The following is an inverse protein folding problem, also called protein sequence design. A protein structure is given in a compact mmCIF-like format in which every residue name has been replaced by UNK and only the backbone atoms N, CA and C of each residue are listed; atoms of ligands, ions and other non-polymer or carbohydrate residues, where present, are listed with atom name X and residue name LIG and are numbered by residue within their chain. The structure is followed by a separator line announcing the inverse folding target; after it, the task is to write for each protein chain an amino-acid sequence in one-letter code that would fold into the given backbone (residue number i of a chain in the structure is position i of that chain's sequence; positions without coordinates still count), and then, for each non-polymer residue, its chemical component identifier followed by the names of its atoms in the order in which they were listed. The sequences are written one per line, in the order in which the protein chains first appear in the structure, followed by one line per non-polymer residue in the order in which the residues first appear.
data_IF_871720510051
#
_entry.id   IF_871720510051
#
_cell.length_a   1.000
_cell.length_b   1.000
_cell.length_c   1.000
_cell.angle_alpha   90.00
_cell.angle_beta   90.00
_cell.angle_gamma   90.00
#
_symmetry.space_group_name_H-M   'P 1'
#
loop_
_entity.id
_entity.type
_entity.pdbx_description
1 polymer ?
#
# COMPACT_ATOMS: atom_id res chain seq x y z
N UNK A 1 -10.61 -13.57 9.17
CA UNK A 1 -10.50 -11.89 10.10
C UNK A 1 -11.72 -10.97 9.64
N UNK A 2 -12.00 -10.26 8.46
CA UNK A 2 -12.65 -9.17 8.71
C UNK A 2 -14.43 -9.58 9.24
N UNK A 3 -14.72 -10.41 9.21
CA UNK A 3 -16.37 -11.14 9.28
C UNK A 3 -16.18 -11.95 10.91
N UNK A 4 -14.75 -12.79 11.28
CA UNK A 4 -14.90 -12.32 12.04
C UNK A 4 -14.89 -11.40 13.51
N UNK A 5 -14.07 -10.48 12.97
CA UNK A 5 -13.67 -9.02 14.17
C UNK A 5 -15.18 -8.69 14.09
N UNK A 6 -16.52 -8.62 13.07
CA UNK A 6 -17.51 -7.91 13.29
C UNK A 6 -18.14 -9.23 13.98
N UNK A 7 -18.28 -9.98 13.91
CA UNK A 7 -19.37 -10.97 14.97
C UNK A 7 -18.53 -11.32 15.80
N UNK A 8 -17.56 -10.34 16.26
CA UNK A 8 -16.64 -10.42 18.27
C UNK A 8 -17.21 -9.16 18.93
N UNK A 9 -17.67 -9.13 19.80
CA UNK A 9 -18.53 -8.30 20.91
C UNK A 9 -17.64 -7.47 21.86
N UNK A 10 -17.34 -6.68 22.26
CA UNK A 10 -16.62 -6.05 23.18
C UNK A 10 -17.80 -5.32 24.54
N UNK A 11 -17.33 -5.74 25.54
CA UNK A 11 -18.39 -4.91 27.06
C UNK A 11 -18.48 -4.10 26.47
N UNK A 12 -19.41 -3.80 26.75
CA UNK A 12 -20.89 -2.67 26.31
C UNK A 12 -20.85 -1.79 27.76
N UNK A 13 -20.34 -2.63 29.10
CA UNK A 13 -21.25 -1.97 30.41
C UNK A 13 -20.56 -0.16 30.63
N UNK A 14 -19.30 -0.16 30.14
CA UNK A 14 -18.57 1.39 30.38
C UNK A 14 -17.87 1.71 28.59
N UNK A 15 -18.77 2.65 28.64
CA UNK A 15 -18.30 3.33 27.34
C UNK A 15 -16.97 4.27 27.31
N UNK A 16 -16.65 5.12 28.34
CA UNK A 16 -15.36 5.63 28.93
C UNK A 16 -14.19 5.07 28.64
N UNK A 17 -13.53 5.44 28.37
CA UNK A 17 -11.99 5.18 27.64
C UNK A 17 -12.20 3.52 27.84
N UNK A 18 -12.74 3.10 26.99
CA UNK A 18 -13.17 1.44 26.61
C UNK A 18 -11.82 1.04 25.87
N UNK A 19 -10.77 0.35 26.24
CA UNK A 19 -9.42 0.13 25.12
C UNK A 19 -10.06 -1.28 24.38
N UNK A 20 -10.53 -1.91 25.08
CA UNK A 20 -11.15 -3.12 24.25
C UNK A 20 -12.15 -2.87 23.17
N UNK A 21 -12.35 -1.66 23.09
CA UNK A 21 -13.47 -1.23 21.57
C UNK A 21 -12.75 -0.31 20.98
N UNK A 22 -11.47 0.45 21.41
CA UNK A 22 -10.59 0.81 20.98
C UNK A 22 -9.41 -0.18 20.00
N UNK A 23 -9.64 -1.03 20.88
CA UNK A 23 -8.56 -2.35 19.69
C UNK A 23 -9.20 -2.80 18.73
N UNK A 24 -10.76 -3.16 18.59
CA UNK A 24 -11.36 -3.25 17.66
C UNK A 24 -11.72 -2.98 16.54
N UNK A 25 -11.56 -1.16 16.83
CA UNK A 25 -11.51 -0.43 15.85
C UNK A 25 -10.03 -0.53 15.12
N UNK A 26 -9.46 -0.20 15.57
CA UNK A 26 -7.73 -0.47 15.49
C UNK A 26 -7.58 -1.71 14.62
N UNK A 27 -7.83 -2.79 14.81
CA UNK A 27 -7.84 -3.87 14.29
C UNK A 27 -8.64 -3.91 12.93
N UNK A 28 -9.95 -3.14 13.00
CA UNK A 28 -10.62 -3.30 11.55
C UNK A 28 -9.81 -2.16 10.90
N UNK A 29 -9.19 -0.96 11.31
CA UNK A 29 -8.36 -0.32 10.05
C UNK A 29 -7.14 -1.36 9.93
N UNK A 30 -6.67 -1.83 10.34
CA UNK A 30 -5.11 -2.49 10.00
C UNK A 30 -5.73 -3.65 8.98
N UNK A 31 -6.69 -4.29 9.34
CA UNK A 31 -6.80 -4.91 8.11
C UNK A 31 -7.65 -4.75 6.89
N UNK A 32 -8.15 -3.29 6.92
CA UNK A 32 -8.40 -2.79 5.41
C UNK A 32 -7.25 -2.52 5.06
N UNK A 33 -6.30 -1.58 5.44
CA UNK A 33 -4.94 -1.46 5.17
C UNK A 33 -4.10 -2.32 4.64
N UNK A 34 -4.06 -3.41 5.52
CA UNK A 34 -3.09 -4.64 4.92
C UNK A 34 -4.18 -5.14 3.90
N UNK A 35 -5.10 -5.45 3.90
CA UNK A 35 -5.89 -5.73 1.89
C UNK A 35 -5.27 -4.96 0.98
N UNK A 36 -5.33 -3.31 1.14
CA UNK A 36 -5.00 -2.49 0.40
C UNK A 36 -3.62 -2.99 0.31
N UNK A 37 -2.69 -2.84 1.04
CA UNK A 37 -1.37 -3.41 0.32
C UNK A 37 -0.96 -4.20 0.10
N UNK A 38 -1.83 -5.72 0.30
CA UNK A 38 -1.55 -6.82 -0.59
C UNK A 38 -1.96 -7.29 -1.99
N UNK A 39 -2.82 -6.36 -1.96
CA UNK A 39 -3.82 -6.23 -3.72
C UNK A 39 -2.34 -5.52 -4.52
N UNK A 40 -1.85 -4.38 -3.97
CA UNK A 40 -1.01 -3.59 -4.76
C UNK A 40 0.01 -4.53 -4.72
N UNK A 41 0.57 -5.12 -3.56
CA UNK A 41 1.79 -5.89 -3.94
C UNK A 41 1.44 -7.09 -5.03
N UNK A 42 0.46 -7.90 -4.92
CA UNK A 42 0.54 -8.61 -6.09
C UNK A 42 0.06 -8.56 -7.36
N UNK A 43 -0.40 -7.68 -7.39
CA UNK A 43 -0.59 -6.49 -8.72
C UNK A 43 0.61 -6.57 -9.78
N UNK A 44 1.69 -6.42 -8.54
CA UNK A 44 3.52 -5.30 -9.09
C UNK A 44 4.12 -6.65 -9.15
N UNK A 45 4.23 -7.12 -10.54
CA UNK A 45 5.43 -8.46 -11.12
C UNK A 45 6.25 -7.87 -11.06
N UNK A 46 7.02 -6.89 -10.41
CA UNK A 46 8.83 -6.92 -10.57
C UNK A 46 9.20 -6.75 -8.85
N UNK A 47 10.24 -6.27 -8.80
CA UNK A 47 11.07 -6.21 -7.78
C UNK A 47 11.79 -4.30 -7.93
N UNK A 48 11.16 -3.68 -6.74
CA UNK A 48 11.60 -2.33 -6.87
C UNK A 48 11.60 -1.44 -5.55
N UNK A 49 12.62 -0.74 -5.56
CA UNK A 49 13.23 -0.50 -4.09
C UNK A 49 12.90 -1.33 -2.74
N UNK A 50 12.14 -1.09 -1.97
CA UNK A 50 12.09 -2.16 -0.90
C UNK A 50 10.87 -3.19 -1.06
N UNK A 51 10.20 -3.22 -1.90
CA UNK A 51 9.36 -4.13 -2.46
C UNK A 51 10.13 -5.15 -3.44
N UNK A 52 10.38 -6.22 -2.73
CA UNK A 52 10.77 -7.62 -3.54
C UNK A 52 10.27 -9.00 -3.56
N UNK A 53 10.24 -9.68 -4.44
CA UNK A 53 9.21 -10.53 -5.09
C UNK A 53 10.63 -12.21 -5.35
N UNK A 54 10.20 -12.66 -5.03
CA UNK A 54 11.24 -14.42 -5.18
C UNK A 54 10.80 -14.54 -6.67
N UNK A 55 9.54 -14.63 -7.09
CA UNK A 55 9.03 -14.66 -8.58
C UNK A 55 9.12 -13.77 -9.37
N UNK A 56 9.39 -12.20 -9.22
CA UNK A 56 9.75 -11.72 -9.72
C UNK A 56 10.45 -10.68 -9.46
N UNK A 57 12.32 -11.05 -9.45
CA UNK A 57 12.86 -10.61 -8.95
C UNK A 57 13.86 -9.72 -9.26
N UNK A 58 13.62 -9.47 -10.69
CA UNK A 58 13.82 -8.19 -11.72
C UNK A 58 13.71 -7.11 -11.61
N UNK A 59 13.75 -5.59 -11.44
CA UNK A 59 13.25 -4.87 -11.97
C UNK A 59 12.42 -4.54 -13.44
N UNK A 60 11.28 -3.69 -13.31
CA UNK A 60 10.82 -3.87 -14.87
C UNK A 60 11.79 -2.63 -15.67
N UNK A 61 12.12 -2.57 -16.97
CA UNK A 61 12.54 -1.17 -17.27
C UNK A 61 11.99 -0.29 -17.69
N UNK A 62 13.11 0.75 -17.49
CA UNK A 62 12.15 2.15 -16.85
C UNK A 62 11.48 2.76 -18.55
N UNK A 63 12.02 1.93 -20.13
CA UNK A 63 11.75 2.63 -20.85
C UNK A 63 10.29 2.24 -21.14
N UNK A 64 9.63 0.96 -20.41
CA UNK A 64 8.22 0.65 -20.26
C UNK A 64 7.35 1.45 -20.12
N UNK A 65 7.59 2.55 -19.32
CA UNK A 65 7.04 3.69 -18.47
C UNK A 65 6.98 3.28 -16.63
N UNK A 66 7.15 4.37 -16.15
CA UNK A 66 6.89 4.14 -14.75
C UNK A 66 5.69 3.85 -14.12
N UNK A 67 5.24 3.55 -13.73
CA UNK A 67 3.89 3.78 -12.66
C UNK A 67 3.90 3.16 -11.59
N UNK A 68 3.26 4.22 -10.09
CA UNK A 68 2.57 3.00 -9.37
C UNK A 68 0.97 3.39 -8.81
N UNK A 69 0.89 2.20 -8.00
CA UNK A 69 -0.32 1.60 -7.97
C UNK A 69 -0.75 2.47 -6.75
N UNK A 70 -2.44 2.70 -7.43
CA UNK A 70 -3.57 3.40 -6.77
C UNK A 70 -4.62 2.32 -6.25
N UNK A 71 -4.89 2.42 -4.88
CA UNK A 71 -5.98 1.87 -4.24
C UNK A 71 -6.55 2.42 -3.52
N UNK A 72 -7.98 1.84 -4.00
CA UNK A 72 -9.43 2.76 -3.49
C UNK A 72 -10.21 1.96 -2.87
N UNK A 73 -11.11 2.16 -2.00
CA UNK A 73 -12.44 1.11 -1.59
C UNK A 73 -13.48 1.30 -1.74
N UNK A 74 -14.38 0.87 -2.50
CA UNK A 74 -15.51 1.23 -3.82
C UNK A 74 -16.66 0.42 -3.16
N UNK A 75 -17.75 0.47 -2.84
CA UNK A 75 -18.49 -0.57 -2.35
C UNK A 75 -18.28 -1.66 -1.46
N UNK A 76 -17.39 -1.30 -0.60
CA UNK A 76 -17.08 -2.59 0.14
C UNK A 76 -15.31 -3.36 -0.31
N UNK A 77 -15.21 -3.08 -1.81
CA UNK A 77 -13.98 -3.84 -2.34
C UNK A 77 -13.18 -2.80 -2.74
N UNK A 78 -11.54 -3.00 -2.43
CA UNK A 78 -10.42 -2.81 -2.84
C UNK A 78 -10.42 -2.94 -4.42
N UNK A 79 -10.34 -1.71 -5.19
CA UNK A 79 -9.99 -1.11 -6.42
C UNK A 79 -8.39 -1.14 -6.51
N UNK A 80 -8.04 -1.30 -7.67
CA UNK A 80 -6.71 -1.40 -7.90
C UNK A 80 -6.74 -0.42 -9.21
N UNK A 81 -5.48 0.50 -9.52
CA UNK A 81 -5.26 1.15 -10.60
C UNK A 81 -3.90 1.35 -10.71
N UNK A 82 -3.28 2.01 -11.83
CA UNK A 82 -2.14 2.06 -12.05
C UNK A 82 -1.68 3.31 -12.70
N UNK A 83 -1.00 4.61 -12.16
CA UNK A 83 -0.72 5.83 -12.61
C UNK A 83 0.45 5.86 -12.89
N UNK A 84 0.57 6.55 -14.07
CA UNK A 84 2.20 7.01 -14.75
C UNK A 84 2.79 7.77 -13.94
N UNK A 85 4.07 7.49 -13.77
CA UNK A 85 4.66 8.61 -12.68
C UNK A 85 5.20 10.09 -14.07
N UNK A 86 4.75 11.08 -13.50
CA UNK A 86 5.09 12.63 -13.76
C UNK A 86 6.63 13.23 -13.52
N UNK A 87 7.11 12.93 -14.62
CA UNK A 87 8.36 13.55 -14.16
C UNK A 87 8.47 15.01 -14.07
N UNK A 88 8.23 15.32 -12.85
CA UNK A 88 8.52 17.48 -13.01
C UNK A 88 9.74 17.96 -12.55
N UNK A 89 10.99 17.52 -12.14
CA UNK A 89 11.64 17.97 -11.69
C UNK A 89 13.22 16.68 -12.46
N UNK A 90 13.44 15.43 -11.98
CA UNK A 90 13.77 15.01 -12.81
C UNK A 90 13.59 13.52 -12.84
N UNK A 91 14.26 12.62 -13.51
CA UNK A 91 14.19 11.27 -14.05
C UNK A 91 15.15 10.44 -13.68
N UNK A 92 14.64 9.10 -13.81
CA UNK A 92 15.72 8.01 -13.63
C UNK A 92 17.04 8.18 -14.23
N UNK A 93 18.34 8.48 -13.60
CA UNK A 93 19.80 8.74 -14.32
C UNK A 93 19.80 9.66 -14.64
N UNK A 94 19.28 10.79 -14.59
CA UNK A 94 19.21 12.33 -14.30
C UNK A 94 19.67 12.56 -12.83
N UNK A 95 20.59 13.78 -12.64
CA UNK A 95 21.03 14.41 -11.82
C UNK A 95 20.91 16.06 -11.65
N UNK A 96 20.82 16.57 -9.88
CA UNK A 96 20.38 18.04 -10.56
C UNK A 96 22.31 18.60 -9.72
N UNK A 97 22.85 17.67 -9.36
CA UNK A 97 24.57 18.13 -8.67
C UNK A 97 25.08 18.50 -10.27
N UNK A 98 25.88 19.68 -10.01
CA UNK A 98 27.41 19.97 -10.88
C UNK A 98 28.00 18.27 -11.22
N UNK A 99 28.28 18.33 -12.46
CA UNK A 99 29.51 17.27 -12.94
C UNK A 99 30.44 17.23 -11.95
N UNK A 100 31.32 18.52 -11.36
CA UNK A 100 32.23 18.35 -10.38
C UNK A 100 32.21 17.82 -8.75
N UNK A 101 30.59 17.91 -8.63
CA UNK A 101 30.56 17.42 -7.09
C UNK A 101 29.76 15.52 -7.16
N UNK A 102 30.85 15.14 -8.37
CA UNK A 102 30.15 13.98 -8.44
C UNK A 102 31.02 12.48 -8.61
#
# INVERSE_FOLDING_TARGET
LEAELDAAGVDGSDRAFNLTWHDWLNLKSLILVSRSIVAAAEARQESRGAHWREDFPQTRPDKDGLSYTVTTLRDGRIALDWRPVRFTRLQPGESLLPQAAA
#
